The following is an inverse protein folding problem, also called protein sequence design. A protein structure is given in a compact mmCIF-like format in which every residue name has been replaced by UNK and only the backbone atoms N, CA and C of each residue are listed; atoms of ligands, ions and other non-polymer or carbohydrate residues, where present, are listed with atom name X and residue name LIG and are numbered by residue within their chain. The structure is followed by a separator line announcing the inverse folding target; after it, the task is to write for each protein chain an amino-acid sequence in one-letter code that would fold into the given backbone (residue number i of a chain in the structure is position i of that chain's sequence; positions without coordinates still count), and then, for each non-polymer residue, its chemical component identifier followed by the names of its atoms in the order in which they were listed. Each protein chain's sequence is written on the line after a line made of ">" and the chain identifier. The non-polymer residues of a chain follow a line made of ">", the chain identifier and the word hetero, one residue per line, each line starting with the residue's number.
data_IF_688718751267
#
_entry.id   IF_688718751267
#
_cell.length_a   1.000
_cell.length_b   1.000
_cell.length_c   1.000
_cell.angle_alpha   90.00
_cell.angle_beta   90.00
_cell.angle_gamma   90.00
#
_symmetry.space_group_name_H-M   'P 1'
#
loop_
_entity.id
_entity.type
_entity.pdbx_description
1 polymer ?
#
# COMPACT_ATOMS: atom_id res chain seq x y z
N UNK A 1 7.83 -6.77 10.13
CA UNK A 1 6.89 -7.82 10.94
C UNK A 1 6.78 -8.85 10.25
N UNK A 2 7.08 -10.12 11.08
CA UNK A 2 7.57 -11.55 10.61
C UNK A 2 6.36 -12.85 11.34
N UNK A 3 5.48 -13.51 11.72
CA UNK A 3 4.63 -14.82 11.45
C UNK A 3 3.79 -14.23 13.09
N UNK A 4 3.24 -13.29 13.11
CA UNK A 4 2.88 -12.92 13.75
C UNK A 4 1.93 -13.28 13.60
N UNK A 5 0.63 -13.26 14.58
CA UNK A 5 -1.03 -12.89 14.90
C UNK A 5 -1.46 -11.84 15.36
N UNK A 6 -2.82 -11.15 14.71
CA UNK A 6 -3.06 -9.89 15.44
C UNK A 6 -4.55 -10.41 15.02
N UNK A 7 -5.23 -10.56 16.47
CA UNK A 7 -6.55 -10.60 16.31
C UNK A 7 -7.74 -9.89 17.50
N UNK A 8 -8.54 -9.74 16.97
CA UNK A 8 -9.80 -9.03 17.92
C UNK A 8 -9.65 -8.03 18.86
N UNK A 9 -8.52 -7.01 18.31
CA UNK A 9 -8.35 -5.49 18.87
C UNK A 9 -9.39 -4.69 19.38
N UNK A 10 -10.56 -5.41 19.67
CA UNK A 10 -11.48 -4.09 20.08
C UNK A 10 -11.97 -3.22 18.95
N UNK A 11 -12.25 -1.74 19.11
CA UNK A 11 -12.12 -1.06 18.67
C UNK A 11 -11.26 0.08 17.67
N UNK A 12 -9.87 -1.21 17.99
CA UNK A 12 -8.47 -0.61 17.40
C UNK A 12 -8.08 -1.36 16.23
N UNK A 13 -7.58 -0.80 15.43
CA UNK A 13 -6.78 -1.65 14.08
C UNK A 13 -5.90 -2.90 14.78
N UNK A 14 -5.52 -3.47 13.34
CA UNK A 14 -4.56 -4.39 14.10
C UNK A 14 -3.08 -3.97 14.11
N UNK A 15 -2.34 -3.73 13.05
CA UNK A 15 -1.04 -2.63 13.17
C UNK A 15 -1.16 -1.13 12.61
N UNK A 16 -0.48 -0.29 13.14
CA UNK A 16 -0.37 0.82 12.48
C UNK A 16 1.07 1.52 12.64
N UNK A 17 1.77 2.07 11.60
CA UNK A 17 3.21 2.17 11.29
C UNK A 17 3.04 3.88 10.92
N UNK A 18 3.71 4.40 11.69
CA UNK A 18 3.86 6.07 11.54
C UNK A 18 5.53 6.11 11.34
N UNK A 19 5.87 6.47 10.00
CA UNK A 19 6.89 6.80 9.72
C UNK A 19 7.17 8.38 9.44
N UNK A 20 7.97 9.29 9.93
CA UNK A 20 8.43 10.56 9.32
C UNK A 20 9.72 10.74 9.32
N UNK A 21 10.28 11.68 8.16
CA UNK A 21 11.03 12.02 8.07
C UNK A 21 11.06 13.85 8.13
N UNK A 22 11.37 15.32 8.76
CA UNK A 22 10.75 16.13 8.49
C UNK A 22 12.17 16.83 8.72
N UNK A 23 12.16 18.29 7.61
CA UNK A 23 13.22 19.16 7.53
C UNK A 23 12.09 20.57 7.55
N UNK A 24 12.47 21.30 8.56
CA UNK A 24 12.29 22.60 9.02
C UNK A 24 12.81 23.88 8.50
N UNK A 25 14.54 23.65 8.78
CA UNK A 25 15.18 24.12 8.56
C UNK A 25 15.69 24.41 6.96
N UNK A 26 15.30 26.17 6.74
CA UNK A 26 15.79 26.29 5.30
C UNK A 26 17.28 25.81 4.54
N UNK A 27 17.45 25.86 3.73
CA UNK A 27 18.59 25.45 2.89
C UNK A 27 18.86 23.91 3.36
N UNK A 28 18.14 23.15 3.93
CA UNK A 28 18.69 21.79 4.37
C UNK A 28 17.92 21.02 3.60
N UNK A 29 18.91 20.13 3.19
CA UNK A 29 18.78 18.86 2.04
C UNK A 29 17.87 17.41 3.39
N UNK A 30 16.93 16.42 2.65
CA UNK A 30 16.38 15.77 3.21
C UNK A 30 17.23 14.53 2.21
N UNK A 31 18.48 13.52 2.35
CA UNK A 31 18.97 13.45 1.12
C UNK A 31 19.34 11.57 1.32
N UNK A 32 19.12 10.88 0.75
CA UNK A 32 19.83 9.52 0.75
C UNK A 32 19.00 9.02 2.15
N UNK A 33 18.03 8.99 2.36
CA UNK A 33 17.10 8.75 3.65
C UNK A 33 16.03 7.77 2.72
N UNK A 34 15.90 6.24 4.01
CA UNK A 34 14.38 6.02 3.02
C UNK A 34 13.41 5.07 4.51
N UNK A 35 12.35 4.74 4.10
CA UNK A 35 11.82 3.94 5.13
C UNK A 35 11.44 2.81 4.23
N UNK A 36 11.46 1.67 5.00
CA UNK A 36 11.23 0.73 4.83
C UNK A 36 9.96 -0.14 5.52
N UNK A 37 9.00 -0.52 4.83
CA UNK A 37 8.07 -1.14 5.84
C UNK A 37 8.34 -2.61 5.36
N UNK A 38 8.11 -3.74 5.73
CA UNK A 38 7.91 -5.48 5.17
C UNK A 38 7.00 -6.21 6.26
N UNK A 39 6.04 -7.00 5.83
CA UNK A 39 4.90 -7.65 6.53
C UNK A 39 5.33 -8.87 5.78
N UNK A 40 5.42 -9.86 6.82
CA UNK A 40 5.39 -11.78 5.69
C UNK A 40 4.86 -12.45 6.89
N UNK A 41 4.18 -13.35 6.12
CA UNK A 41 3.67 -14.51 7.07
C UNK A 41 2.60 -14.25 8.37
N UNK A 42 1.87 -12.73 8.02
CA UNK A 42 1.14 -12.34 9.36
C UNK A 42 -0.11 -12.82 9.58
N UNK A 43 -0.80 -13.11 10.34
CA UNK A 43 -2.30 -13.31 10.17
C UNK A 43 -3.06 -12.09 10.87
N UNK A 44 -3.87 -10.98 10.35
CA UNK A 44 -4.49 -9.75 11.01
C UNK A 44 -6.05 -10.12 10.88
N UNK A 45 -6.54 -10.08 11.68
CA UNK A 45 -8.06 -10.45 11.85
C UNK A 45 -8.82 -10.18 12.74
N UNK A 46 -10.07 -9.45 12.33
CA UNK A 46 -11.44 -9.28 13.22
C UNK A 46 -11.43 -8.10 14.10
N UNK A 47 -10.07 -7.01 13.40
CA UNK A 47 -9.69 -5.65 14.08
C UNK A 47 -10.99 -4.50 14.23
N UNK A 48 -11.01 -4.04 14.79
CA UNK A 48 -12.50 -2.70 15.45
C UNK A 48 -12.19 -1.61 14.21
N UNK A 49 -10.72 -1.61 13.57
CA UNK A 49 -10.22 -0.67 11.95
C UNK A 49 -9.96 -1.19 11.34
N UNK A 50 -8.67 -0.59 10.67
CA UNK A 50 -8.12 -1.29 9.85
C UNK A 50 -7.25 -2.03 9.81
N UNK A 51 -6.67 -3.42 9.35
CA UNK A 51 -6.00 -4.59 9.52
C UNK A 51 -4.62 -4.17 9.71
N UNK A 52 -4.20 -3.52 8.51
CA UNK A 52 -2.61 -2.54 9.12
C UNK A 52 -2.95 -1.07 8.31
N UNK A 53 -2.37 -0.31 9.05
CA UNK A 53 -2.46 1.05 8.71
C UNK A 53 -1.20 1.53 8.72
N UNK A 54 -0.57 1.75 7.48
CA UNK A 54 0.81 2.50 7.19
C UNK A 54 0.75 3.95 6.54
N UNK A 55 1.44 4.53 7.69
CA UNK A 55 1.74 6.38 7.03
C UNK A 55 3.09 6.49 7.03
N UNK A 56 3.39 6.91 6.13
CA UNK A 56 4.81 7.67 5.60
C UNK A 56 4.50 8.99 5.13
N UNK A 57 5.88 9.83 5.73
CA UNK A 57 5.61 10.86 5.66
C UNK A 57 7.32 11.49 5.43
N UNK A 58 7.16 12.33 3.97
CA UNK A 58 9.04 12.80 4.23
C UNK A 58 8.16 14.42 3.42
N UNK A 59 8.00 15.27 4.41
CA UNK A 59 8.37 16.51 4.35
C UNK A 59 9.42 17.90 4.70
N UNK A 60 9.76 18.57 3.57
CA UNK A 60 10.69 19.94 3.71
C UNK A 60 9.66 21.13 3.68
N UNK A 61 9.90 21.92 4.70
CA UNK A 61 9.14 23.09 4.52
C UNK A 61 9.83 24.18 4.97
N UNK A 62 11.30 24.26 4.82
CA UNK A 62 12.21 24.66 4.77
C UNK A 62 12.67 25.70 3.42
N UNK A 63 12.90 26.92 3.01
CA UNK A 63 13.10 27.33 2.40
C UNK A 63 14.09 26.71 1.19
N UNK A 64 14.05 26.21 0.19
CA UNK A 64 15.28 25.58 -0.92
C UNK A 64 15.70 24.91 0.02
N UNK A 65 14.79 23.58 0.82
CA UNK A 65 14.61 22.30 1.09
C UNK A 65 14.68 21.15 0.56
N UNK A 66 15.10 20.78 -0.40
CA UNK A 66 14.99 19.49 -1.68
C UNK A 66 14.85 17.78 -0.63
N UNK A 67 14.18 17.23 -1.34
CA UNK A 67 14.24 15.62 -1.13
C UNK A 67 15.05 15.06 -2.16
N UNK A 68 16.01 14.59 -2.20
CA UNK A 68 17.19 13.62 -3.22
C UNK A 68 17.76 12.68 -2.48
N UNK A 69 17.35 11.49 -3.61
CA UNK A 69 18.16 10.03 -3.92
C UNK A 69 17.42 9.32 -2.67
N UNK A 70 15.83 9.77 -2.53
CA UNK A 70 15.12 9.06 -0.82
C UNK A 70 14.07 7.89 -1.67
N UNK A 71 13.76 7.26 -0.92
CA UNK A 71 12.87 6.62 -0.97
C UNK A 71 11.69 5.81 0.22
N UNK A 72 10.53 5.31 -0.31
CA UNK A 72 9.41 5.00 0.64
C UNK A 72 9.84 3.14 -0.35
N UNK A 73 9.66 2.01 0.73
CA UNK A 73 9.11 0.87 -0.01
C UNK A 73 8.31 -0.14 0.95
N UNK A 74 6.90 -0.34 0.80
CA UNK A 74 6.25 -1.21 1.32
C UNK A 74 6.31 -2.40 0.71
N UNK A 75 6.32 -3.48 1.70
CA UNK A 75 6.49 -4.84 0.90
C UNK A 75 5.41 -5.99 2.23
N UNK A 76 4.40 -6.57 1.31
CA UNK A 76 3.25 -7.32 1.66
C UNK A 76 3.88 -8.76 0.99
N UNK A 77 4.22 -9.42 1.66
CA UNK A 77 4.70 -11.30 1.13
C UNK A 77 3.85 -12.10 2.25
N UNK A 78 2.45 -13.23 1.97
CA UNK A 78 1.96 -14.02 2.67
C UNK A 78 1.45 -13.71 3.50
N UNK A 79 1.16 -12.38 3.50
CA UNK A 79 -0.05 -12.34 4.39
C UNK A 79 -1.79 -12.34 4.48
N UNK A 80 -2.53 -13.01 5.70
CA UNK A 80 -3.89 -13.21 5.67
C UNK A 80 -4.15 -11.84 6.50
N UNK A 81 -5.14 -11.33 5.63
CA UNK A 81 -5.76 -10.21 6.51
C UNK A 81 -7.18 -9.95 6.27
N UNK A 82 -7.86 -10.29 7.36
CA UNK A 82 -9.62 -10.27 6.88
C UNK A 82 -10.37 -10.13 8.11
N UNK A 83 -11.61 -9.24 7.68
CA UNK A 83 -12.34 -9.45 8.57
C UNK A 83 -12.39 -8.39 9.82
N UNK A 84 -11.87 -7.50 8.76
CA UNK A 84 -11.66 -6.08 9.82
C UNK A 84 -12.48 -5.12 10.03
N UNK A 85 -12.81 -4.09 10.73
CA UNK A 85 -13.81 -3.28 10.53
C UNK A 85 -14.26 -2.25 9.71
N UNK A 86 -12.49 -1.79 8.86
CA UNK A 86 -12.48 -0.93 8.03
C UNK A 86 -11.92 -1.64 6.83
N UNK A 87 -10.53 -0.97 6.25
CA UNK A 87 -9.81 -1.70 5.71
C UNK A 87 -9.06 -2.97 5.81
N UNK A 88 -8.65 -3.77 4.81
CA UNK A 88 -7.63 -4.52 5.21
C UNK A 88 -6.44 -4.13 5.27
N UNK A 89 -5.91 -3.16 4.53
CA UNK A 89 -4.58 -2.60 4.49
C UNK A 89 -4.56 -1.22 3.68
N UNK A 90 -4.43 -0.27 4.39
CA UNK A 90 -4.20 1.03 4.44
C UNK A 90 -2.76 1.64 3.87
N UNK A 91 -2.43 1.78 3.21
CA UNK A 91 -1.57 2.56 2.92
C UNK A 91 -1.69 4.15 2.63
N UNK A 92 -1.10 5.31 3.54
CA UNK A 92 -0.84 6.00 2.90
C UNK A 92 0.33 6.99 3.09
N UNK A 93 0.88 8.02 1.93
CA UNK A 93 2.03 8.33 2.12
C UNK A 93 1.97 10.25 1.52
N UNK A 94 2.51 11.05 2.39
CA UNK A 94 2.55 12.34 2.44
C UNK A 94 4.10 12.78 1.78
N UNK A 95 4.33 13.30 0.32
CA UNK A 95 5.36 13.89 0.38
C UNK A 95 5.32 15.29 -0.48
N UNK A 96 6.18 15.85 0.55
CA UNK A 96 6.15 17.32 0.23
C UNK A 96 7.90 18.15 0.04
N UNK A 97 7.76 18.75 -1.14
CA UNK A 97 9.47 18.59 -1.43
C UNK A 97 9.49 20.34 -1.67
N UNK A 98 9.37 21.60 -0.79
CA UNK A 98 9.73 22.85 -0.77
C UNK A 98 10.78 23.19 -2.00
N UNK A 99 11.48 22.48 -2.06
CA UNK A 99 12.14 22.96 -3.25
C UNK A 99 12.25 22.79 -4.72
N UNK A 100 10.91 21.31 -4.66
CA UNK A 100 10.53 20.99 -6.01
C UNK A 100 11.30 20.07 -6.87
N UNK A 101 12.40 19.36 -5.93
CA UNK A 101 13.47 18.47 -6.56
C UNK A 101 13.44 16.87 -6.91
N UNK A 102 11.95 16.86 -6.63
CA UNK A 102 11.26 15.42 -6.42
C UNK A 102 12.23 14.19 -6.57
N UNK A 103 13.33 13.97 -5.98
CA UNK A 103 14.30 12.65 -6.06
C UNK A 103 13.99 11.95 -4.89
N UNK A 104 12.50 11.45 -4.74
CA UNK A 104 11.50 10.51 -3.74
C UNK A 104 11.56 9.33 -5.16
N UNK A 105 11.92 8.29 -4.91
CA UNK A 105 11.25 6.92 -5.08
C UNK A 105 10.35 5.89 -4.42
N UNK A 106 9.13 6.30 -4.66
CA UNK A 106 7.72 5.24 -3.96
C UNK A 106 7.30 3.74 -4.47
N UNK A 107 7.22 2.80 -3.65
CA UNK A 107 7.57 1.54 -4.07
C UNK A 107 6.58 0.50 -3.17
N UNK A 108 5.29 0.03 -3.47
CA UNK A 108 4.88 -1.12 -3.45
C UNK A 108 4.86 -2.40 -4.09
N UNK A 109 5.48 -3.30 -3.02
CA UNK A 109 5.11 -4.92 -3.44
C UNK A 109 4.61 -5.75 -2.64
N UNK A 110 3.49 -6.56 -3.23
CA UNK A 110 2.14 -7.23 -2.94
C UNK A 110 2.62 -8.50 -3.82
N UNK A 111 3.23 -9.81 -2.88
CA UNK A 111 2.71 -11.10 -3.51
C UNK A 111 2.61 -12.54 -2.22
N UNK A 112 1.42 -13.42 -3.10
CA UNK A 112 0.77 -14.35 -2.04
C UNK A 112 0.01 -13.83 -0.90
N UNK A 113 -0.66 -12.68 -1.03
CA UNK A 113 -1.48 -12.10 0.76
C UNK A 113 -3.00 -12.84 0.30
N UNK A 114 -3.35 -12.91 1.06
CA UNK A 114 -4.97 -12.54 1.29
C UNK A 114 -5.67 -11.81 1.82
N UNK A 115 -6.36 -11.33 1.42
CA UNK A 115 -6.56 -9.77 1.99
C UNK A 115 -8.57 -9.99 1.35
N UNK A 116 -9.67 -10.02 2.28
CA UNK A 116 -10.85 -10.89 2.32
C UNK A 116 -12.02 -10.14 3.11
N UNK A 117 -12.81 -10.24 3.12
CA UNK A 117 -13.84 -9.79 4.04
C UNK A 117 -13.84 -8.86 4.97
N UNK A 118 -13.49 -7.82 4.96
CA UNK A 118 -13.47 -6.34 5.23
C UNK A 118 -14.34 -5.80 5.43
N UNK A 119 -14.46 -4.31 6.20
CA UNK A 119 -15.35 -4.06 6.18
C UNK A 119 -15.86 -2.45 5.41
N UNK A 120 -14.92 -2.63 4.54
CA UNK A 120 -14.99 -1.11 3.69
C UNK A 120 -13.59 -1.77 2.45
N UNK A 121 -12.61 -1.31 2.19
CA UNK A 121 -11.46 -2.01 0.83
C UNK A 121 -11.08 -2.49 1.46
N UNK A 122 -10.68 -3.59 0.73
CA UNK A 122 -9.15 -4.81 0.70
C UNK A 122 -7.83 -4.50 0.82
N UNK A 123 -7.37 -3.37 -0.11
CA UNK A 123 -6.70 -2.11 -0.19
C UNK A 123 -6.76 -0.91 -0.45
N UNK A 124 -6.48 -0.01 0.33
CA UNK A 124 -6.75 1.33 -0.04
C UNK A 124 -4.81 1.92 0.01
N UNK A 125 -5.08 2.13 -1.23
CA UNK A 125 -4.00 3.10 -2.06
C UNK A 125 -3.77 4.46 -1.91
N UNK A 126 -3.79 5.17 -0.50
CA UNK A 126 -3.52 6.58 -1.07
C UNK A 126 -2.33 7.53 -0.87
N UNK A 127 -1.76 8.33 -1.85
CA UNK A 127 -0.66 8.80 -1.77
C UNK A 127 -0.85 10.11 -2.41
N UNK A 128 -0.05 10.76 -1.80
CA UNK A 128 0.00 12.46 -2.51
C UNK A 128 1.25 12.47 -2.03
N UNK A 129 1.45 12.42 -3.71
CA UNK A 129 3.19 12.60 -3.65
C UNK A 129 3.95 13.61 -4.37
N UNK A 130 4.60 14.35 -4.19
CA UNK A 130 5.67 14.70 -5.08
C UNK A 130 6.90 13.61 -5.21
N UNK A 131 6.82 13.14 -6.30
CA UNK A 131 7.67 11.89 -6.98
C UNK A 131 7.34 11.08 -7.58
N UNK A 132 8.02 9.83 -8.09
CA UNK A 132 7.90 8.26 -8.49
C UNK A 132 6.58 7.71 -7.74
N UNK A 133 5.83 6.97 -8.06
CA UNK A 133 5.16 5.76 -7.19
C UNK A 133 5.12 4.70 -8.48
N UNK A 134 5.66 2.97 -8.19
CA UNK A 134 5.68 2.16 -8.63
C UNK A 134 4.94 1.01 -7.48
N UNK A 135 3.95 0.53 -8.19
CA UNK A 135 3.05 -0.74 -7.22
C UNK A 135 2.97 -1.70 -8.11
N UNK A 136 3.26 -2.75 -7.96
CA UNK A 136 3.22 -4.44 -8.17
C UNK A 136 3.15 -5.27 -6.70
N UNK A 137 1.56 -5.31 -7.44
CA UNK A 137 0.56 -7.10 -6.69
C UNK A 137 0.53 -7.93 -7.80
N UNK A 138 1.90 -7.74 -8.94
CA UNK A 138 1.84 -8.71 -10.03
C UNK A 138 2.07 -8.16 -11.21
N UNK A 139 3.07 -8.93 -11.68
CA UNK A 139 3.81 -8.82 -13.42
C UNK A 139 4.24 -7.59 -13.42
N UNK A 140 4.26 -6.35 -12.07
CA UNK A 140 5.42 -5.17 -12.46
C UNK A 140 6.84 -5.38 -12.73
N UNK A 141 7.71 -4.15 -12.43
CA UNK A 141 9.01 -4.49 -12.64
C UNK A 141 9.41 -4.78 -11.21
N UNK A 142 8.76 -4.49 -10.41
CA UNK A 142 9.63 -5.23 -8.53
C UNK A 142 9.44 -6.23 -8.67
N UNK A 143 8.74 -7.39 -9.84
CA UNK A 143 9.06 -8.96 -9.58
C UNK A 143 8.11 -9.67 -8.81
N UNK A 144 6.84 -8.81 -8.44
CA UNK A 144 5.90 -9.75 -7.81
C UNK A 144 5.54 -10.56 -8.67
N UNK A 145 5.34 -11.56 -8.32
CA UNK A 145 4.79 -12.72 -9.08
C UNK A 145 2.83 -12.94 -9.25
N UNK A 146 2.35 -12.00 -8.25
CA UNK A 146 0.97 -11.66 -7.57
C UNK A 146 0.85 -12.97 -7.10
N UNK A 147 -0.26 -13.77 -7.73
CA UNK A 147 -0.76 -14.63 -6.72
C UNK A 147 -1.72 -13.90 -5.39
N UNK A 148 -2.13 -13.35 -5.20
CA UNK A 148 -2.29 -12.60 -4.55
C UNK A 148 -4.47 -13.15 -4.63
N UNK A 149 -5.09 -12.95 -3.28
CA UNK A 149 -6.53 -13.11 -3.38
C UNK A 149 -7.10 -12.18 -2.39
N UNK A 150 -7.59 -11.15 -3.65
CA UNK A 150 -8.61 -9.98 -3.07
C UNK A 150 -10.18 -10.44 -3.29
N UNK A 151 -11.14 -10.35 -2.49
CA UNK A 151 -12.33 -10.94 -2.27
C UNK A 151 -13.15 -10.79 -1.26
N UNK A 152 -14.44 -10.75 -1.18
CA UNK A 152 -15.52 -10.13 -0.43
C UNK A 152 -15.15 -9.15 1.02
N UNK A 153 -14.32 -8.18 0.15
CA UNK A 153 -14.16 -6.65 0.80
C UNK A 153 -15.79 -6.31 0.50
N UNK A 154 -16.20 -5.07 1.40
CA UNK A 154 -17.63 -4.39 1.55
C UNK A 154 -17.47 -3.65 0.08
N UNK A 155 -16.94 -2.58 -0.04
CA UNK A 155 -16.52 -2.16 -1.21
C UNK A 155 -16.37 -2.47 -2.69
N UNK A 156 -14.86 -2.39 -2.39
CA UNK A 156 -13.81 -3.00 -3.51
C UNK A 156 -12.72 -3.86 -3.10
N UNK A 157 -13.02 -4.03 -3.63
CA UNK A 157 -10.95 -5.07 -3.17
C UNK A 157 -10.02 -4.14 -3.46
N UNK A 158 -9.64 -3.24 -4.33
CA UNK A 158 -9.03 -2.18 -4.07
C UNK A 158 -9.05 -1.02 -4.52
N UNK A 159 -8.45 -0.08 -3.86
CA UNK A 159 -9.20 1.44 -4.14
C UNK A 159 -7.47 2.03 -4.71
N UNK A 160 -7.52 2.49 -5.55
CA UNK A 160 -6.06 2.82 -6.29
C UNK A 160 -6.29 4.33 -6.47
N UNK A 161 -6.02 5.05 -5.42
CA UNK A 161 -4.93 6.61 -5.85
C UNK A 161 -4.03 6.90 -5.80
N UNK A 162 -3.16 6.31 -6.00
CA UNK A 162 -1.51 6.24 -6.25
C UNK A 162 -1.52 6.75 -7.47
N UNK A 163 -1.44 5.93 -8.29
CA UNK A 163 -0.89 5.56 -9.60
C UNK A 163 -1.65 5.55 -10.46
N UNK A 164 -1.29 5.83 -12.03
CA UNK A 164 -1.47 5.60 -13.31
C UNK A 164 -0.93 3.84 -13.78
N UNK A 165 -2.37 2.61 -14.40
CA UNK A 165 -1.04 1.96 -14.17
C UNK A 165 -0.43 0.79 -13.41
N UNK A 166 -1.29 0.59 -12.18
CA UNK A 166 -1.26 -0.34 -11.20
C UNK A 166 -1.19 -1.89 -11.59
N UNK A 167 0.20 -2.22 -11.56
CA UNK A 167 0.33 -3.76 -11.60
C UNK A 167 -0.10 -4.68 -10.61
N UNK A 168 -1.03 -5.14 -11.35
CA UNK A 168 -2.44 -6.18 -10.36
C UNK A 168 -2.25 -7.88 -10.94
N UNK A 169 -1.63 -7.84 -12.22
CA UNK A 169 -1.51 -9.61 -12.53
C UNK A 169 -1.37 -10.77 -12.10
N UNK A 170 -1.52 -11.75 -12.33
CA UNK A 170 -1.64 -13.03 -11.73
C UNK A 170 -2.12 -12.86 -10.07
N UNK A 171 -3.39 -12.04 -10.08
CA UNK A 171 -4.03 -11.97 -8.89
C UNK A 171 -5.70 -12.88 -8.93
N UNK A 172 -6.20 -13.38 -7.64
CA UNK A 172 -7.41 -14.26 -7.89
C UNK A 172 -8.30 -12.98 -7.09
N UNK A 173 -9.61 -12.52 -7.87
CA UNK A 173 -10.72 -11.38 -7.11
C UNK A 173 -11.89 -12.15 -6.47
N UNK A 174 -11.69 -13.48 -6.07
CA UNK A 174 -12.75 -13.92 -5.96
C UNK A 174 -13.90 -14.66 -7.01
N UNK A 175 -14.07 -13.58 -8.00
CA UNK A 175 -14.78 -14.46 -8.97
C UNK A 175 -14.08 -14.19 -10.97
N UNK A 176 -15.34 -14.07 -11.55
CA UNK A 176 -14.61 -14.21 -12.90
C UNK A 176 -14.25 -12.65 -13.94
N UNK A 177 -14.82 -11.82 -13.20
CA UNK A 177 -14.32 -10.06 -13.52
C UNK A 177 -14.23 -9.14 -12.81
N UNK A 178 -12.46 -8.89 -12.99
CA UNK A 178 -11.99 -7.62 -11.88
C UNK A 178 -12.43 -6.61 -11.87
N UNK A 179 -13.00 -6.12 -12.84
CA UNK A 179 -13.64 -4.90 -13.25
C UNK A 179 -14.36 -4.40 -11.70
N UNK A 180 -15.31 -4.77 -11.45
CA UNK A 180 -16.15 -4.67 -10.72
C UNK A 180 -15.90 -4.79 -8.97
N UNK A 181 -14.45 -5.51 -8.96
CA UNK A 181 -13.90 -5.35 -7.70
C UNK A 181 -12.65 -3.95 -7.43
N UNK A 182 -12.44 -3.02 -8.20
CA UNK A 182 -11.36 -2.75 -8.21
C UNK A 182 -12.17 -0.86 -8.59
N UNK A 183 -12.00 -0.01 -7.59
CA UNK A 183 -12.16 1.14 -7.76
C UNK A 183 -10.61 1.95 -8.09
N UNK A 184 -10.59 3.01 -9.12
CA UNK A 184 -9.19 3.15 -9.66
C UNK A 184 -9.06 4.70 -9.37
N UNK A 185 -10.22 5.27 -9.17
CA UNK A 185 -10.52 6.67 -8.90
C UNK A 185 -9.89 7.53 -9.63
N UNK A 186 -10.31 6.99 -10.61
CA UNK A 186 -10.28 7.18 -12.28
C UNK A 186 -8.49 7.00 -12.88
N UNK A 187 -7.64 6.66 -12.49
CA UNK A 187 -6.41 5.80 -12.45
C UNK A 187 -6.72 4.51 -13.15
N UNK A 188 -5.80 3.87 -13.62
CA UNK A 188 -6.13 2.36 -14.40
C UNK A 188 -5.09 1.62 -13.65
N UNK A 189 -5.86 0.47 -13.47
CA UNK A 189 -4.95 -0.81 -13.00
C UNK A 189 -4.94 -1.91 -14.01
N UNK A 190 -3.95 -2.18 -14.53
CA UNK A 190 -3.69 -3.68 -15.51
C UNK A 190 -3.78 -5.25 -14.45
N UNK A 191 -4.75 -5.67 -14.73
CA UNK A 191 -4.88 -6.94 -13.50
C UNK A 191 -4.77 -8.34 -14.62
N UNK A 192 -4.51 -7.80 -16.21
CA UNK A 192 -4.87 -9.28 -17.37
C UNK A 192 -3.23 -9.05 -17.59
N UNK A 193 -3.38 -10.84 -17.25
CA UNK A 193 -4.03 -11.84 -16.93
C UNK A 193 -4.61 -11.81 -15.55
N UNK A 194 -5.64 -11.86 -15.43
CA UNK A 194 -6.52 -12.58 -13.85
C UNK A 194 -6.32 -14.01 -13.57
N UNK A 195 -6.17 -14.49 -12.39
CA UNK A 195 -6.11 -15.70 -12.10
C UNK A 195 -7.86 -16.57 -11.86
N UNK A 196 -8.36 -17.44 -12.32
CA UNK A 196 -10.04 -18.33 -12.65
C UNK A 196 -10.30 -18.90 -11.16
N UNK A 197 -9.04 -18.94 -10.72
CA UNK A 197 -9.20 -19.83 -9.22
C UNK A 197 -8.39 -18.94 -7.97
N UNK A 198 -8.68 -19.69 -6.47
CA UNK A 198 -7.97 -18.59 -5.77
C UNK A 198 -6.57 -19.99 -5.82
N UNK A 199 -4.63 -19.04 -5.86
CA UNK A 199 -4.02 -19.41 -6.00
C UNK A 199 -3.45 -20.42 -4.45
#
# INVERSE_FOLDING_TARGET
>A
MTNNTIDGNGFWGGFWVYNEFFIGSSDAELSNSGIANTFTNNTITGNGDDGVYVENYFITVGLNSGINNSSISDAFTGNTISGNSNDGLHLYSEIFDSAGTYGMDTTLFMQGNTVTNNGNYGVYLDYDIDGTFAGDLGGGLLGSAGNNSFYGNAVFDIYNNAVNGLKAENNWWGDTDPSDQIDGGGLSVDYDPWLTSAP
#
